data_IF_185394124706
#
_entry.id   IF_185394124706
#
_cell.length_a   1.000
_cell.length_b   1.000
_cell.length_c   1.000
_cell.angle_alpha   90.00
_cell.angle_beta   90.00
_cell.angle_gamma   90.00
#
_symmetry.space_group_name_H-M   'P 1'
#
loop_
_entity.id
_entity.type
_entity.pdbx_description
1 polymer ?
#
# COMPACT_ATOMS: atom_id res chain seq x y z
N UNK A 1 -4.60 -16.31 -23.42
CA UNK A 1 -3.63 -15.80 -23.23
C UNK A 1 -3.01 -14.04 -22.61
N UNK A 2 -4.56 -13.57 -22.08
CA UNK A 2 -4.98 -12.44 -22.05
C UNK A 2 -5.29 -12.78 -20.14
N UNK A 3 -5.31 -13.41 -19.54
CA UNK A 3 -5.35 -13.88 -17.88
C UNK A 3 -4.15 -13.76 -17.46
N UNK A 4 -2.57 -13.89 -17.96
CA UNK A 4 -1.79 -13.86 -17.21
C UNK A 4 -1.01 -12.21 -17.01
N UNK A 5 -1.65 -11.08 -17.84
CA UNK A 5 -0.79 -9.87 -16.76
C UNK A 5 -1.59 -8.76 -15.87
N UNK A 6 -2.85 -9.54 -15.48
CA UNK A 6 -3.49 -9.08 -14.48
C UNK A 6 -2.85 -9.67 -13.06
N UNK A 7 -2.11 -10.86 -13.15
CA UNK A 7 -1.56 -12.04 -11.91
C UNK A 7 -0.54 -11.76 -12.22
N UNK A 8 0.13 -10.78 -12.83
CA UNK A 8 1.62 -10.45 -12.12
C UNK A 8 1.92 -9.58 -11.64
N UNK A 9 0.38 -8.03 -11.89
CA UNK A 9 0.95 -6.93 -11.12
C UNK A 9 0.53 -7.43 -9.61
N UNK A 10 -0.08 -8.68 -9.06
CA UNK A 10 -0.36 -8.77 -7.99
C UNK A 10 0.28 -9.66 -7.32
N UNK A 11 1.63 -9.91 -7.72
CA UNK A 11 2.59 -10.94 -7.45
C UNK A 11 4.31 -10.06 -7.25
N UNK A 12 4.23 -9.34 -8.01
CA UNK A 12 5.34 -7.98 -7.83
C UNK A 12 4.95 -6.90 -6.51
N UNK A 13 4.70 -7.22 -5.64
CA UNK A 13 4.79 -5.84 -4.59
C UNK A 13 5.99 -5.28 -4.62
N UNK A 14 5.97 -4.03 -5.80
CA UNK A 14 6.65 -2.92 -5.61
C UNK A 14 5.43 -2.06 -5.12
N UNK A 15 6.54 -1.00 -4.05
CA UNK A 15 5.48 0.35 -4.05
C UNK A 15 5.82 0.98 -5.13
N UNK A 16 4.49 1.90 -5.66
CA UNK A 16 4.57 2.83 -7.15
C UNK A 16 5.54 3.82 -6.40
N UNK A 17 6.40 4.54 -7.42
CA UNK A 17 6.83 5.61 -7.55
C UNK A 17 6.00 6.78 -6.05
N UNK A 18 4.65 6.67 -6.49
CA UNK A 18 4.16 7.84 -5.57
C UNK A 18 3.76 7.33 -3.95
N UNK A 19 3.68 5.56 -3.77
CA UNK A 19 3.59 5.17 -2.12
C UNK A 19 4.79 5.06 -1.82
N UNK A 20 6.15 5.22 -2.53
CA UNK A 20 7.32 5.32 -2.32
C UNK A 20 7.92 6.73 -1.47
N UNK A 21 6.86 7.44 -2.35
CA UNK A 21 7.08 9.37 -1.82
C UNK A 21 6.67 9.61 -0.89
N UNK A 22 4.89 9.14 -0.52
CA UNK A 22 3.61 9.18 0.18
C UNK A 22 3.91 8.13 1.60
N UNK A 23 5.09 7.31 1.71
CA UNK A 23 5.03 6.43 2.35
C UNK A 23 3.18 5.73 2.50
N UNK A 24 2.63 5.79 2.00
CA UNK A 24 0.92 5.32 1.94
C UNK A 24 0.79 4.52 0.97
N UNK A 25 -0.22 3.70 1.12
CA UNK A 25 -0.94 2.63 -0.05
C UNK A 25 -2.05 3.25 -0.76
N UNK A 26 -2.00 3.07 -1.67
CA UNK A 26 -3.75 2.94 -2.30
C UNK A 26 -4.36 1.22 -2.52
N UNK A 27 -5.11 1.30 -1.61
CA UNK A 27 -5.84 0.15 -1.70
C UNK A 27 -7.36 0.13 -2.05
N UNK A 28 -7.85 -1.21 -2.73
CA UNK A 28 -9.08 -1.19 -3.54
C UNK A 28 -10.23 -0.71 -2.46
N UNK A 29 -11.03 0.08 -2.62
CA UNK A 29 -12.43 0.33 -2.28
C UNK A 29 -13.45 0.04 -2.74
N UNK A 30 -13.71 -1.10 -2.49
CA UNK A 30 -15.22 -2.22 -2.64
C UNK A 30 -14.62 -2.87 -4.39
N UNK A 31 -15.60 -3.54 -4.78
CA UNK A 31 -15.73 -4.58 -5.75
C UNK A 31 -15.44 -3.55 -7.20
N UNK A 32 -15.57 -4.30 -7.99
CA UNK A 32 -15.14 -3.77 -9.41
C UNK A 32 -16.38 -3.36 -10.05
N UNK A 33 -16.68 -2.07 -10.03
CA UNK A 33 -18.42 -1.40 -11.16
C UNK A 33 -18.21 -1.51 -12.64
N UNK A 34 -19.41 -2.47 -12.89
CA UNK A 34 -19.22 -2.47 -14.57
C UNK A 34 -20.78 -1.31 -14.90
N UNK A 35 -20.38 -0.64 -16.07
CA UNK A 35 -21.31 0.39 -16.81
C UNK A 35 -21.88 -0.36 -18.45
N UNK A 36 -22.61 0.15 -18.47
CA UNK A 36 -22.72 -0.26 -19.63
C UNK A 36 -22.18 -0.40 -20.97
N UNK A 37 -21.82 0.64 -20.69
CA UNK A 37 -20.43 0.54 -22.11
C UNK A 37 -19.58 -0.11 -21.96
N UNK A 38 -18.98 -1.07 -21.39
CA UNK A 38 -18.03 -1.85 -21.44
C UNK A 38 -16.82 -1.27 -20.72
N UNK A 39 -17.29 -0.55 -19.75
CA UNK A 39 -16.39 0.14 -18.87
C UNK A 39 -16.28 -0.53 -17.27
N UNK A 40 -15.22 -0.55 -16.91
CA UNK A 40 -15.00 -1.22 -15.51
C UNK A 40 -14.23 -0.32 -14.59
N UNK A 41 -14.71 0.36 -13.80
CA UNK A 41 -14.10 1.09 -12.64
C UNK A 41 -13.77 0.62 -11.41
N UNK A 42 -12.27 0.56 -11.01
CA UNK A 42 -11.80 -0.20 -10.03
C UNK A 42 -11.28 1.48 -9.04
N UNK A 43 -11.82 1.66 -7.98
CA UNK A 43 -11.88 2.76 -6.71
C UNK A 43 -10.57 2.43 -5.87
N UNK A 44 -10.00 3.39 -5.58
CA UNK A 44 -8.13 2.83 -4.66
C UNK A 44 -8.79 4.29 -3.59
N UNK A 45 -8.42 3.75 -2.38
CA UNK A 45 -8.09 5.03 -1.34
C UNK A 45 -6.86 4.60 -0.70
N UNK A 46 -6.12 5.58 -0.34
CA UNK A 46 -5.20 5.88 0.88
C UNK A 46 -5.83 4.60 2.24
N UNK A 47 -4.42 3.86 2.34
CA UNK A 47 -4.90 2.20 3.07
C UNK A 47 -4.89 3.07 4.39
N UNK A 48 -4.49 4.25 4.84
CA UNK A 48 -4.65 5.36 6.20
C UNK A 48 -6.22 5.98 6.49
N UNK A 49 -6.99 6.12 4.84
CA UNK A 49 -8.11 7.21 5.40
C UNK A 49 -8.81 6.47 6.42
N UNK A 50 -9.51 6.85 6.96
CA UNK A 50 -11.02 6.50 7.43
C UNK A 50 -10.54 6.03 9.13
N UNK A 51 -11.63 5.44 10.02
CA UNK A 51 -11.69 5.32 11.86
C UNK A 51 -11.77 3.90 11.50
N UNK A 52 -10.81 3.41 12.55
CA UNK A 52 -9.99 1.89 12.72
C UNK A 52 -11.74 1.43 13.70
N UNK A 53 -12.43 0.48 12.56
CA UNK A 53 -13.22 -0.32 13.42
C UNK A 53 -13.05 -1.12 14.60
N UNK A 54 -12.97 -0.54 15.82
CA UNK A 54 -12.41 -1.50 16.69
C UNK A 54 -13.50 -2.49 17.45
N UNK A 55 -13.67 -3.62 16.93
CA UNK A 55 -14.85 -4.69 18.07
C UNK A 55 -14.87 -4.89 19.57
N UNK A 56 -15.52 -4.25 19.65
CA UNK A 56 -16.02 -4.13 21.50
C UNK A 56 -15.49 -5.72 22.00
N UNK A 57 -15.78 -6.80 21.86
CA UNK A 57 -16.02 -7.51 21.67
C UNK A 57 -14.71 -8.98 21.13
N UNK A 58 -13.37 -8.64 21.74
CA UNK A 58 -11.94 -9.04 21.11
C UNK A 58 -11.56 -10.14 22.16
N UNK A 59 -11.08 -10.94 21.93
CA UNK A 59 -10.26 -11.94 23.40
C UNK A 59 -9.05 -11.81 22.73
N UNK A 60 -8.50 -10.83 21.50
CA UNK A 60 -7.21 -10.88 21.13
C UNK A 60 -6.91 -8.93 21.55
N UNK A 61 -6.09 -8.84 22.56
CA UNK A 61 -5.50 -7.28 22.93
C UNK A 61 -4.98 -6.56 21.43
N UNK A 62 -5.27 -5.12 21.23
CA UNK A 62 -4.48 -4.35 20.07
C UNK A 62 -3.25 -4.72 19.95
N UNK A 63 -2.97 -4.00 18.74
CA UNK A 63 -1.30 -4.59 18.55
C UNK A 63 -0.69 -2.90 18.82
N UNK A 64 0.80 -3.25 19.81
CA UNK A 64 1.22 -2.18 20.18
C UNK A 64 0.80 -1.20 19.20
N UNK A 65 1.62 -1.29 17.87
CA UNK A 65 1.14 -0.30 16.98
C UNK A 65 0.05 0.13 16.26
N UNK A 66 -0.72 -0.14 17.27
CA UNK A 66 -2.31 0.50 17.18
C UNK A 66 -2.78 0.00 15.61
N UNK A 67 -3.64 1.01 15.25
CA UNK A 67 -4.42 0.66 13.75
C UNK A 67 -3.17 1.82 12.49
N UNK A 68 -3.71 1.20 11.32
CA UNK A 68 -3.39 1.69 10.28
C UNK A 68 -3.94 2.65 9.91
N UNK A 69 -4.80 2.80 10.40
CA UNK A 69 -6.10 4.11 9.94
C UNK A 69 -5.80 5.39 10.65
N UNK A 70 -5.72 6.39 10.20
CA UNK A 70 -5.22 7.93 10.59
C UNK A 70 -6.69 8.30 11.26
N UNK A 71 -7.63 7.91 11.47
CA UNK A 71 -8.87 8.29 12.02
C UNK A 71 -9.56 9.74 11.46
N UNK A 72 -8.81 9.97 9.88
CA UNK A 72 -9.33 10.87 9.20
C UNK A 72 -9.96 10.66 7.95
N UNK A 73 -10.54 11.13 7.44
CA UNK A 73 -10.86 10.77 5.72
C UNK A 73 -9.37 11.45 4.88
N UNK A 74 -8.37 10.95 4.67
CA UNK A 74 -7.41 11.34 3.36
C UNK A 74 -8.23 11.71 2.16
N UNK A 75 -8.30 12.61 1.32
CA UNK A 75 -8.73 13.15 -0.04
C UNK A 75 -7.89 12.58 -0.94
N UNK A 76 -6.76 11.25 -0.58
CA UNK A 76 -5.54 10.44 -1.70
C UNK A 76 -6.39 9.73 -2.15
N UNK A 77 -6.68 9.80 -3.23
CA UNK A 77 -7.63 8.60 -4.21
C UNK A 77 -6.72 8.31 -5.37
N UNK A 78 -6.86 6.89 -6.31
CA UNK A 78 -6.89 6.74 -7.77
C UNK A 78 -8.03 5.86 -7.96
N UNK A 79 -8.90 6.13 -9.49
CA UNK A 79 -9.31 5.71 -10.01
C UNK A 79 -8.95 5.14 -11.69
N UNK A 80 -9.51 3.29 -11.32
CA UNK A 80 -8.41 2.93 -12.74
C UNK A 80 -10.02 3.07 -13.64
N UNK A 81 -10.05 3.22 -14.85
CA UNK A 81 -11.08 2.90 -15.43
C UNK A 81 -10.58 1.96 -16.97
N UNK A 82 -11.02 0.46 -16.59
CA UNK A 82 -10.54 -0.25 -18.35
C UNK A 82 -11.82 -0.07 -18.84
N UNK A 83 -11.83 0.43 -20.20
CA UNK A 83 -11.99 -0.02 -21.42
C UNK A 83 -11.93 -1.25 -22.30
N UNK A 84 -12.81 -1.86 -22.42
CA UNK A 84 -12.49 -2.94 -23.88
C UNK A 84 -13.00 -1.91 -25.00
N UNK A 85 -11.82 -1.78 -25.71
CA UNK A 85 -12.23 -1.15 -27.40
C UNK A 85 -11.70 -2.65 -28.22
N UNK A 86 -12.09 -2.88 -29.70
CA UNK A 86 -12.56 -3.56 -30.93
C UNK A 86 -11.38 -4.82 -29.96
N UNK A 87 -10.30 -4.50 -30.27
CA UNK A 87 -8.93 -5.35 -29.81
C UNK A 87 -7.68 -4.94 -28.87
N UNK A 88 -8.40 -3.45 -28.33
CA UNK A 88 -7.33 -3.45 -27.42
C UNK A 88 -8.07 -2.50 -25.67
N UNK A 89 -7.28 -2.86 -24.81
CA UNK A 89 -7.41 -2.17 -23.49
C UNK A 89 -7.17 -1.17 -23.40
N UNK A 90 -7.92 -0.37 -23.24
CA UNK A 90 -7.74 1.25 -22.68
C UNK A 90 -7.70 1.31 -21.35
N UNK A 91 -6.39 1.96 -20.67
CA UNK A 91 -6.49 2.29 -19.10
C UNK A 91 -6.28 3.45 -18.66
N UNK A 92 -7.34 3.87 -18.42
CA UNK A 92 -7.51 5.27 -17.79
C UNK A 92 -7.05 5.47 -16.15
N UNK A 93 -6.11 5.98 -15.60
CA UNK A 93 -6.16 6.26 -14.26
C UNK A 93 -5.88 7.70 -13.99
N UNK A 94 -7.37 8.27 -13.34
CA UNK A 94 -7.40 10.03 -12.35
C UNK A 94 -6.82 9.32 -11.18
N UNK A 95 -6.04 9.91 -10.44
CA UNK A 95 -5.61 10.32 -8.96
C UNK A 95 -5.10 11.31 -8.39
N UNK A 96 -5.37 11.56 -7.21
CA UNK A 96 -4.71 12.59 -6.34
C UNK A 96 -4.43 12.21 -5.56
N UNK A 97 -2.77 12.87 -5.77
CA UNK A 97 -1.44 12.01 -4.73
C UNK A 97 -1.66 13.01 -3.50
N UNK A 98 -2.04 14.01 -3.43
CA UNK A 98 -2.19 14.78 -2.05
C UNK A 98 -2.55 14.29 -0.86
N UNK A 99 -1.66 13.86 0.34
CA UNK A 99 -2.51 13.46 1.15
C UNK A 99 -2.27 14.24 2.47
N UNK A 100 -3.72 14.36 3.24
CA UNK A 100 -3.90 15.41 4.19
C UNK A 100 -4.75 14.97 5.10
N UNK A 101 -4.37 15.41 6.39
CA UNK A 101 -5.12 15.05 7.93
C UNK A 101 -4.34 13.61 8.31
N UNK A 102 -3.26 13.52 7.85
CA UNK A 102 -1.99 12.20 8.14
C UNK A 102 -0.43 12.77 7.47
N UNK A 103 0.27 12.20 8.78
CA UNK A 103 1.86 12.29 8.41
C UNK A 103 2.47 11.34 6.97
N UNK A 104 3.94 11.40 7.04
CA UNK A 104 4.32 10.35 6.03
C UNK A 104 4.94 9.23 7.71
N UNK A 105 3.95 8.05 7.91
CA UNK A 105 4.38 7.33 8.95
C UNK A 105 5.06 5.90 8.38
N UNK A 106 6.57 5.75 8.70
CA UNK A 106 7.45 4.52 7.83
C UNK A 106 7.10 3.40 8.66
N UNK A 107 6.39 3.53 10.20
CA UNK A 107 6.19 2.61 11.06
C UNK A 107 4.78 1.97 10.96
N UNK A 108 4.25 2.55 9.58
CA UNK A 108 2.83 1.68 9.49
C UNK A 108 2.93 1.70 7.77
N UNK A 109 4.12 1.62 6.98
CA UNK A 109 4.64 0.93 5.82
C UNK A 109 4.47 -0.93 6.05
N UNK A 110 4.17 -1.97 5.18
CA UNK A 110 3.92 -3.23 5.04
C UNK A 110 5.74 -3.21 4.98
N UNK A 111 6.28 -4.00 5.63
CA UNK A 111 7.75 -4.85 5.59
C UNK A 111 6.67 -5.76 4.64
N UNK A 112 7.87 -6.03 3.23
CA UNK A 112 7.33 -7.26 2.44
C UNK A 112 8.30 -8.23 2.79
N UNK A 113 8.27 -9.44 2.56
CA UNK A 113 8.59 -10.85 3.02
C UNK A 113 10.28 -10.92 2.78
N UNK A 114 10.92 -10.36 1.77
CA UNK A 114 12.17 -10.63 1.46
C UNK A 114 12.79 -9.88 2.37
N UNK A 115 12.21 -8.30 3.07
CA UNK A 115 12.91 -7.53 4.10
C UNK A 115 12.90 -8.90 5.09
N UNK A 116 11.70 -8.63 5.48
CA UNK A 116 11.22 -9.84 6.81
C UNK A 116 12.06 -11.33 6.74
N UNK A 117 12.57 -11.42 5.50
CA UNK A 117 13.33 -13.09 5.44
C UNK A 117 14.49 -12.70 6.14
N UNK A 118 15.51 -10.98 5.06
CA UNK A 118 16.87 -10.63 5.59
C UNK A 118 16.67 -9.90 6.88
N UNK A 119 16.06 -9.66 7.78
CA UNK A 119 15.83 -9.51 9.22
C UNK A 119 16.28 -10.51 9.97
N UNK A 120 15.38 -11.27 9.96
CA UNK A 120 15.10 -12.49 10.13
C UNK A 120 16.26 -13.89 10.14
N UNK A 121 17.19 -13.57 8.50
CA UNK A 121 18.66 -13.76 8.87
C UNK A 121 19.96 -13.34 9.93
N UNK A 122 19.63 -11.74 9.75
CA UNK A 122 20.66 -11.16 10.28
C UNK A 122 20.42 -11.59 12.31
N UNK A 123 18.90 -11.30 12.48
CA UNK A 123 18.37 -11.66 13.82
C UNK A 123 19.28 -13.26 14.31
N UNK A 124 19.06 -13.82 13.60
CA UNK A 124 19.39 -15.12 13.74
C UNK A 124 21.09 -15.42 14.21
N UNK A 125 21.58 -14.59 12.77
CA UNK A 125 23.15 -14.62 13.22
C UNK A 125 23.57 -14.04 14.37
N UNK A 126 22.78 -13.73 15.15
CA UNK A 126 22.97 -12.57 16.56
C UNK A 126 23.76 -11.38 16.31
N UNK A 127 23.06 -10.70 15.37
CA UNK A 127 23.44 -9.44 14.95
C UNK A 127 22.66 -8.66 16.00
N UNK A 128 23.57 -7.28 16.81
CA UNK A 128 22.96 -6.68 17.79
C UNK A 128 22.05 -5.70 16.68
N UNK A 129 20.71 -5.15 17.26
CA UNK A 129 19.48 -4.39 16.81
C UNK A 129 20.14 -3.09 15.75
N UNK A 130 21.72 -2.50 16.91
CA UNK A 130 21.96 -0.94 16.47
C UNK A 130 22.66 -1.36 15.00
N UNK A 131 23.58 -2.48 14.50
CA UNK A 131 23.92 -2.79 13.63
C UNK A 131 23.19 -3.17 12.23
N UNK A 132 22.12 -3.62 12.81
CA UNK A 132 20.87 -3.72 11.75
C UNK A 132 20.59 -2.62 11.30
N UNK A 133 20.16 -1.76 12.10
CA UNK A 133 19.28 -0.82 11.83
C UNK A 133 20.72 0.31 10.78
N UNK A 134 21.75 0.20 10.97
CA UNK A 134 22.56 0.93 10.70
C UNK A 134 23.20 0.50 9.21
N UNK A 135 23.00 -0.66 9.00
CA UNK A 135 23.31 -1.46 7.79
C UNK A 135 22.27 -1.36 6.55
N UNK A 136 20.63 -1.04 7.16
CA UNK A 136 19.48 -0.85 6.40
C UNK A 136 19.95 0.44 5.78
N UNK A 137 19.98 1.26 7.14
CA UNK A 137 20.01 2.89 6.84
C UNK A 137 21.50 3.15 5.82
N UNK A 138 22.70 2.36 5.67
CA UNK A 138 23.35 2.54 4.55
C UNK A 138 22.71 2.25 3.32
N UNK A 139 21.94 1.30 3.19
CA UNK A 139 21.41 0.52 2.23
C UNK A 139 20.34 1.59 1.29
N UNK A 140 19.23 2.15 2.41
CA UNK A 140 18.40 3.11 2.02
C UNK A 140 18.56 4.51 2.83
N UNK A 141 18.91 5.28 2.09
CA UNK A 141 19.51 6.71 3.56
C UNK A 141 18.35 7.79 3.26
N UNK A 142 17.96 8.42 4.69
CA UNK A 142 16.80 8.62 4.87
C UNK A 142 16.79 9.59 3.88
N UNK A 143 15.67 10.38 3.18
CA UNK A 143 14.82 11.28 2.57
C UNK A 143 15.41 12.41 3.11
N UNK A 144 16.17 13.40 2.71
CA UNK A 144 16.53 14.40 3.42
C UNK A 144 14.92 15.54 3.27
N UNK A 145 14.76 16.14 4.42
CA UNK A 145 13.66 16.83 4.51
C UNK A 145 13.39 18.01 3.95
#
# INVERSE_FOLDING_TARGET
>A
MAQSIEEQVEREGGLGEEEVRTKSLFVKNGGVRKSAKNKQFSYYICNRSGIAKLKSERKRMEKIGGSVKCGKTCPAFMTAIREQKEEAIKITVQYQSVHAGHEMQVGKLKLYEEDRRNLAALLKVGMPYTNIIENIQKKCPPLKD
#
